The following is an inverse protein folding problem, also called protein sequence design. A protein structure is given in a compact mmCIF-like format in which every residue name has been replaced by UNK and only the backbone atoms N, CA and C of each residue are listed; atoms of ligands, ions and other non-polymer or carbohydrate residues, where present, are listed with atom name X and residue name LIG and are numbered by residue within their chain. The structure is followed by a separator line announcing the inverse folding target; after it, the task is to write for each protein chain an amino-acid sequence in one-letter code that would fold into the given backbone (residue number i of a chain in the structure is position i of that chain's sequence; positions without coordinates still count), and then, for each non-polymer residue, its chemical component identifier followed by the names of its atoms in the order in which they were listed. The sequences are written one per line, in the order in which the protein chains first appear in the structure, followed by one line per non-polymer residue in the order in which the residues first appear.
data_IF_055974909238
#
_entry.id   IF_055974909238
#
_cell.length_a   1.000
_cell.length_b   1.000
_cell.length_c   1.000
_cell.angle_alpha   90.00
_cell.angle_beta   90.00
_cell.angle_gamma   90.00
#
_symmetry.space_group_name_H-M   'P 1'
#
loop_
_entity.id
_entity.type
_entity.pdbx_description
1 polymer ?
#
# COMPACT_ATOMS: atom_id res chain seq x y z
N UNK A 1 -8.14 -7.27 -7.16
CA UNK A 1 -8.42 -6.18 -6.13
C UNK A 1 -9.34 -6.63 -5.41
N UNK A 2 -10.67 -6.43 -6.18
CA UNK A 2 -12.00 -6.51 -5.36
C UNK A 2 -12.75 -7.76 -5.48
N UNK A 3 -12.53 -8.69 -4.01
CA UNK A 3 -13.15 -9.79 -3.92
C UNK A 3 -14.65 -10.16 -3.96
N UNK A 4 -15.47 -11.28 -4.89
CA UNK A 4 -16.61 -11.47 -5.01
C UNK A 4 -17.11 -11.62 -3.63
N UNK A 5 -16.36 -12.27 -2.69
CA UNK A 5 -16.81 -12.22 -0.69
C UNK A 5 -16.11 -11.21 -0.21
N UNK A 6 -16.73 -10.90 1.45
CA UNK A 6 -16.23 -10.20 2.49
C UNK A 6 -14.57 -10.53 2.64
N UNK A 7 -13.74 -9.95 2.85
CA UNK A 7 -12.36 -10.29 3.04
C UNK A 7 -11.51 -10.02 3.83
N UNK A 8 -11.19 -10.29 4.97
CA UNK A 8 -10.73 -9.80 5.87
C UNK A 8 -8.79 -9.52 5.33
N UNK A 9 -7.96 -8.56 5.63
CA UNK A 9 -6.61 -7.73 5.99
C UNK A 9 -5.99 -7.89 7.16
N UNK A 10 -5.23 -7.98 7.13
CA UNK A 10 -4.55 -7.39 8.76
C UNK A 10 -2.95 -6.57 8.08
N UNK A 11 -2.58 -5.73 8.86
CA UNK A 11 -1.12 -4.65 8.59
C UNK A 11 -0.45 -5.75 9.20
N UNK A 12 0.56 -6.25 7.84
CA UNK A 12 2.13 -6.89 8.77
C UNK A 12 2.72 -5.97 7.68
N UNK A 13 3.23 -4.90 7.73
CA UNK A 13 4.39 -4.05 7.85
C UNK A 13 4.73 -4.41 9.31
N UNK A 14 6.32 -4.17 9.70
CA UNK A 14 7.01 -3.52 11.03
C UNK A 14 6.46 -3.02 12.35
N UNK A 15 5.57 -2.21 11.96
CA UNK A 15 4.93 -1.91 13.50
C UNK A 15 3.63 -2.00 13.33
N UNK A 16 2.79 -3.42 12.45
CA UNK A 16 1.79 -4.02 13.16
C UNK A 16 2.40 -5.44 13.65
N UNK A 17 3.02 -5.95 13.11
CA UNK A 17 4.18 -7.02 13.89
C UNK A 17 4.40 -6.58 15.27
N UNK A 18 5.33 -5.89 15.55
CA UNK A 18 5.72 -5.19 16.63
C UNK A 18 4.76 -4.95 17.55
N UNK A 19 3.43 -4.79 17.22
CA UNK A 19 2.08 -4.69 18.07
C UNK A 19 1.37 -6.22 18.04
N UNK A 20 2.31 -7.18 17.85
CA UNK A 20 1.20 -8.73 17.78
C UNK A 20 0.17 -8.76 16.64
N UNK A 21 0.00 -8.10 15.32
CA UNK A 21 -0.55 -8.76 13.96
C UNK A 21 -0.14 -9.95 14.21
N UNK A 22 0.85 -10.40 14.39
CA UNK A 22 1.28 -12.26 13.80
C UNK A 22 0.16 -13.10 14.41
N UNK A 23 0.10 -12.92 15.98
CA UNK A 23 -0.68 -13.93 16.92
C UNK A 23 -1.84 -13.48 16.56
N UNK A 24 -2.25 -12.06 15.96
CA UNK A 24 -4.18 -12.38 15.95
C UNK A 24 -4.05 -12.57 14.73
N UNK A 25 -3.24 -12.40 13.87
CA UNK A 25 -3.82 -13.10 12.30
C UNK A 25 -3.67 -14.66 12.36
N UNK A 26 -2.52 -15.49 13.38
CA UNK A 26 -3.23 -16.76 13.26
C UNK A 26 -4.28 -17.16 13.99
N UNK A 27 -4.66 -16.74 15.21
CA UNK A 27 -6.13 -16.75 15.61
C UNK A 27 -7.25 -16.73 14.69
N UNK A 28 -7.21 -15.24 14.00
CA UNK A 28 -7.85 -15.48 12.86
C UNK A 28 -8.23 -16.68 11.74
N UNK A 29 -6.97 -17.04 11.64
CA UNK A 29 -7.04 -17.77 10.96
C UNK A 29 -7.40 -19.29 11.13
N UNK A 30 -7.44 -19.38 12.35
CA UNK A 30 -7.84 -20.67 13.14
C UNK A 30 -8.94 -20.82 13.86
N UNK A 31 -9.78 -19.46 14.14
CA UNK A 31 -10.57 -19.31 14.06
C UNK A 31 -12.07 -20.10 13.06
N UNK A 32 -11.56 -20.61 12.16
CA UNK A 32 -12.63 -21.36 11.52
C UNK A 32 -13.65 -20.76 10.32
N UNK A 33 -13.53 -19.29 9.73
CA UNK A 33 -14.71 -18.77 9.49
C UNK A 33 -15.45 -18.88 8.11
N UNK A 34 -16.26 -18.73 7.80
CA UNK A 34 -17.20 -20.00 6.95
C UNK A 34 -17.07 -19.71 5.43
N UNK A 35 -17.11 -20.60 4.75
CA UNK A 35 -17.07 -20.47 3.50
C UNK A 35 -17.53 -19.18 2.42
N UNK A 36 -18.30 -18.61 3.63
CA UNK A 36 -18.88 -16.95 3.09
C UNK A 36 -18.13 -15.72 3.42
N UNK A 37 -16.96 -16.18 3.89
CA UNK A 37 -15.73 -14.92 4.35
C UNK A 37 -14.44 -15.54 3.29
N UNK A 38 -14.15 -14.28 2.43
CA UNK A 38 -12.72 -14.79 1.52
C UNK A 38 -11.58 -15.18 2.57
N UNK A 39 -10.41 -15.76 1.82
CA UNK A 39 -9.27 -15.90 2.83
C UNK A 39 -8.58 -14.66 3.36
N UNK A 40 -8.35 -14.65 4.74
CA UNK A 40 -7.52 -13.68 4.96
C UNK A 40 -6.53 -13.29 3.91
N UNK A 41 -6.05 -12.04 4.57
CA UNK A 41 -4.83 -11.71 3.75
C UNK A 41 -4.05 -10.70 4.69
N UNK A 42 -2.91 -9.84 3.94
CA UNK A 42 -2.43 -9.09 4.38
C UNK A 42 -2.19 -7.73 3.92
N UNK A 43 -1.87 -6.38 4.61
CA UNK A 43 -1.82 -5.23 4.11
C UNK A 43 -0.27 -4.19 4.38
N UNK A 44 -0.03 -3.39 3.55
CA UNK A 44 1.17 -2.54 4.48
C UNK A 44 0.88 -2.10 5.26
N UNK A 45 1.72 -0.69 5.75
CA UNK A 45 1.36 0.35 6.75
C UNK A 45 0.35 1.15 6.40
N UNK A 46 -0.80 1.49 7.13
CA UNK A 46 -1.88 2.84 6.78
C UNK A 46 -0.97 4.22 7.44
N UNK A 47 -0.30 3.54 7.98
CA UNK A 47 0.41 5.03 8.98
C UNK A 47 -0.10 5.65 10.19
N UNK A 48 -1.01 5.04 10.69
CA UNK A 48 -1.87 5.01 12.19
C UNK A 48 -0.77 4.19 13.28
N UNK A 49 0.42 4.02 13.06
CA UNK A 49 0.88 3.05 14.36
C UNK A 49 0.84 3.41 15.53
N UNK A 50 -0.09 4.20 15.69
CA UNK A 50 -0.72 4.06 17.42
C UNK A 50 -2.28 3.78 17.45
N UNK A 51 -2.69 2.93 16.22
CA UNK A 51 -3.98 1.92 16.32
C UNK A 51 -3.40 0.55 15.61
N UNK A 52 -2.39 -0.07 15.54
CA UNK A 52 -1.95 -1.34 15.63
C UNK A 52 -2.33 -1.93 16.54
N UNK A 53 -2.36 -3.37 16.35
CA UNK A 53 -2.49 -3.91 14.47
C UNK A 53 -3.97 -3.65 14.12
N UNK A 54 -4.07 -3.11 12.70
CA UNK A 54 -5.21 -2.69 12.54
C UNK A 54 -5.60 -4.00 11.67
N UNK A 55 -6.89 -4.15 11.64
CA UNK A 55 -7.62 -5.01 10.79
C UNK A 55 -8.85 -4.37 10.14
N UNK A 56 -8.70 -4.88 8.41
CA UNK A 56 -9.65 -4.15 7.37
C UNK A 56 -10.12 -5.01 7.54
N UNK A 57 -11.88 -5.16 7.36
CA UNK A 57 -13.21 -5.77 6.28
C UNK A 57 -13.34 -5.35 5.34
N UNK A 58 -12.78 -5.72 4.50
CA UNK A 58 -13.80 -5.61 2.89
C UNK A 58 -15.23 -6.28 2.99
N UNK A 59 -15.97 -5.27 2.38
CA UNK A 59 -17.05 -5.66 1.91
C UNK A 59 -17.35 -5.67 0.38
N UNK A 60 -17.99 -6.06 -0.43
CA UNK A 60 -17.75 -5.73 -2.00
C UNK A 60 -19.04 -5.01 -2.09
N UNK A 61 -18.63 -3.75 -2.93
CA UNK A 61 -19.69 -2.74 -3.21
C UNK A 61 -20.46 -1.92 -2.54
N UNK A 62 -19.52 -2.15 -1.13
CA UNK A 62 -19.35 -1.00 -0.07
C UNK A 62 -18.35 -0.34 0.17
N UNK A 63 -17.09 -0.85 0.59
CA UNK A 63 -15.51 -0.42 0.73
C UNK A 63 -15.42 -1.34 2.47
N UNK A 64 -14.58 -0.59 2.92
CA UNK A 64 -13.73 -1.39 4.08
C UNK A 64 -14.03 -1.09 5.25
N UNK A 65 -14.05 -1.40 6.38
CA UNK A 65 -14.14 -1.16 7.80
C UNK A 65 -12.65 -1.51 8.42
N UNK A 66 -12.26 -0.49 9.08
CA UNK A 66 -10.83 -0.58 9.55
C UNK A 66 -11.41 -0.44 11.35
N UNK A 67 -10.78 -1.71 11.92
CA UNK A 67 -10.59 -1.68 13.28
C UNK A 67 -9.63 -1.56 13.65
N UNK A 68 -9.13 -0.14 15.03
CA UNK A 68 -7.94 -0.67 15.70
C UNK A 68 -7.56 -1.41 16.90
N UNK A 69 -6.40 -1.32 17.23
CA UNK A 69 -5.48 -2.42 18.59
C UNK A 69 -7.00 -3.06 18.82
N UNK A 70 -6.29 -4.17 17.45
CA UNK A 70 -7.32 -6.02 17.31
C UNK A 70 -5.65 -7.12 17.74
N UNK A 71 -5.91 -7.20 18.90
CA UNK A 71 -5.51 -8.42 19.98
C UNK A 71 -6.54 -9.35 19.34
N UNK A 72 -5.82 -10.92 19.92
CA UNK A 72 -6.33 -11.84 19.16
C UNK A 72 -7.53 -12.40 19.57
N UNK A 73 -7.68 -11.92 20.93
CA UNK A 73 -9.37 -12.24 21.35
C UNK A 73 -10.47 -11.16 20.58
N UNK A 74 -10.02 -9.94 20.25
CA UNK A 74 -10.59 -9.27 19.88
C UNK A 74 -10.47 -9.72 18.16
N UNK A 75 -9.80 -9.97 17.83
CA UNK A 75 -10.24 -10.38 15.97
C UNK A 75 -10.88 -11.49 16.10
N UNK A 76 -10.42 -12.38 16.99
CA UNK A 76 -11.74 -14.05 16.99
C UNK A 76 -13.04 -13.30 17.02
N UNK A 77 -13.41 -12.36 17.89
CA UNK A 77 -14.63 -11.89 18.14
C UNK A 77 -15.54 -11.28 17.02
N UNK A 78 -14.73 -10.40 16.38
CA UNK A 78 -14.91 -9.44 14.93
C UNK A 78 -15.33 -9.98 13.74
N UNK A 79 -13.76 -11.62 13.72
CA UNK A 79 -14.23 -11.96 12.49
C UNK A 79 -15.24 -13.28 12.50
N UNK A 80 -15.93 -13.61 14.08
CA UNK A 80 -17.19 -14.33 14.49
C UNK A 80 -18.56 -13.32 14.28
N UNK A 81 -18.57 -12.04 14.65
CA UNK A 81 -19.70 -11.47 14.12
C UNK A 81 -19.79 -11.10 12.37
N UNK A 82 -18.46 -10.90 12.13
CA UNK A 82 -18.87 -10.60 10.45
C UNK A 82 -19.23 -12.40 9.89
N UNK A 83 -18.96 -13.33 10.29
CA UNK A 83 -19.36 -14.40 9.79
C UNK A 83 -20.78 -14.47 9.86
N UNK A 84 -21.66 -13.56 10.61
CA UNK A 84 -23.05 -13.64 11.29
C UNK A 84 -23.41 -12.34 10.36
N UNK A 85 -22.74 -11.92 9.31
CA UNK A 85 -23.38 -10.73 8.70
C UNK A 85 -23.04 -9.59 9.58
N UNK A 86 -22.76 -9.58 10.64
CA UNK A 86 -22.53 -8.32 11.67
C UNK A 86 -21.18 -7.69 12.00
N UNK A 87 -21.27 -6.11 12.29
CA UNK A 87 -20.27 -5.53 12.54
C UNK A 87 -20.06 -5.22 14.01
N UNK A 88 -18.52 -5.61 14.73
CA UNK A 88 -18.38 -4.83 16.16
C UNK A 88 -17.92 -3.53 16.05
N UNK A 89 -19.26 -3.08 15.90
CA UNK A 89 -19.11 -1.12 16.31
C UNK A 89 -18.53 -0.65 17.08
N UNK A 90 -18.18 -1.31 18.22
CA UNK A 90 -16.82 -0.63 19.66
C UNK A 90 -15.74 -0.63 18.89
N UNK A 91 -15.49 -1.21 18.10
CA UNK A 91 -14.28 -1.31 17.62
C UNK A 91 -14.12 -1.01 16.45
N UNK A 92 -14.68 -0.18 15.53
CA UNK A 92 -14.25 0.31 14.14
C UNK A 92 -13.32 1.77 14.87
N UNK A 93 -12.83 1.87 13.70
CA UNK A 93 -11.95 2.69 13.85
C UNK A 93 -12.40 3.93 13.18
N UNK A 94 -12.67 3.66 11.57
CA UNK A 94 -13.20 4.24 10.71
C UNK A 94 -13.37 3.48 8.82
N UNK A 95 -14.23 3.96 7.93
CA UNK A 95 -14.21 3.25 6.82
C UNK A 95 -13.71 3.99 5.89
N UNK A 96 -13.61 3.10 4.60
CA UNK A 96 -12.99 3.75 3.12
C UNK A 96 -13.57 3.11 2.20
N UNK A 97 -14.36 3.89 1.70
CA UNK A 97 -15.13 3.38 0.79
C UNK A 97 -15.06 4.36 -0.92
N UNK A 98 -13.92 5.42 -0.94
CA UNK A 98 -13.10 5.65 -2.11
C UNK A 98 -12.14 5.02 -2.63
N UNK A 99 -11.84 5.13 -3.86
CA UNK A 99 -10.43 4.30 -4.49
C UNK A 99 -9.99 5.33 -5.16
N UNK A 100 -8.62 5.62 -5.19
CA UNK A 100 -8.13 7.06 -6.16
C UNK A 100 -7.27 6.09 -7.49
N UNK A 101 -7.76 6.49 -8.37
CA UNK A 101 -6.70 6.39 -9.58
C UNK A 101 -5.77 6.85 -9.81
N UNK A 102 -4.30 6.29 -10.45
CA UNK A 102 -3.49 7.31 -10.58
C UNK A 102 -3.36 7.79 -11.89
N UNK A 103 -3.99 6.99 -12.78
CA UNK A 103 -4.51 7.65 -14.47
C UNK A 103 -4.94 9.13 -14.32
N UNK A 104 -6.31 8.42 -13.59
CA UNK A 104 -7.20 9.56 -13.82
C UNK A 104 -7.06 10.75 -12.98
N UNK A 105 -6.46 10.77 -11.63
CA UNK A 105 -5.99 11.67 -10.26
C UNK A 105 -7.64 11.78 -10.27
N UNK A 106 -8.15 10.81 -10.31
CA UNK A 106 -9.77 10.71 -9.62
C UNK A 106 -10.34 9.65 -8.44
N UNK A 107 -10.68 10.15 -7.54
CA UNK A 107 -11.59 9.36 -6.34
C UNK A 107 -13.06 8.67 -6.95
N UNK A 108 -12.95 7.58 -7.13
CA UNK A 108 -14.16 7.00 -7.31
C UNK A 108 -14.53 6.27 -5.55
N UNK A 109 -16.21 6.00 -5.54
CA UNK A 109 -16.64 5.17 -4.77
C UNK A 109 -16.25 3.74 -5.03
N UNK A 110 -16.35 2.81 -4.05
CA UNK A 110 -15.83 1.31 -4.48
C UNK A 110 -17.61 0.84 -4.89
N UNK A 111 -18.67 1.25 -4.87
CA UNK A 111 -19.73 0.57 -4.80
C UNK A 111 -20.47 0.93 -6.45
N UNK A 112 -19.24 1.87 -7.22
CA UNK A 112 -19.04 1.87 -8.95
C UNK A 112 -17.99 1.26 -9.36
N UNK A 113 -17.72 0.19 -8.77
CA UNK A 113 -16.35 -0.55 -9.20
C UNK A 113 -17.15 -1.97 -9.76
N UNK A 114 -16.49 -2.12 -10.97
CA UNK A 114 -17.03 -3.67 -11.60
C UNK A 114 -16.70 -4.71 -10.58
N UNK A 115 -17.95 -5.44 -9.77
CA UNK A 115 -17.90 -6.84 -9.69
C UNK A 115 -18.24 -7.73 -11.12
N UNK A 116 -17.18 -9.01 -10.92
CA UNK A 116 -16.89 -9.84 -11.63
C UNK A 116 -17.66 -11.22 -10.81
N UNK A 117 -18.47 -11.81 -11.48
CA UNK A 117 -19.02 -12.81 -10.34
C UNK A 117 -20.34 -12.32 -9.71
N UNK A 118 -20.71 -13.52 -8.90
CA UNK A 118 -22.40 -13.92 -8.14
C UNK A 118 -21.78 -13.02 -6.64
N UNK A 119 -21.71 -11.57 -6.20
CA UNK A 119 -21.57 -11.21 -5.30
C UNK A 119 -22.22 -12.56 -4.03
N UNK A 120 -21.32 -12.79 -2.80
CA UNK A 120 -21.70 -13.24 -1.90
C UNK A 120 -21.45 -12.12 -0.68
N UNK A 121 -22.78 -11.78 -0.02
CA UNK A 121 -22.40 -10.40 0.98
C UNK A 121 -23.66 -11.26 1.73
N UNK A 122 -23.46 -11.55 3.01
CA UNK A 122 -24.41 -12.12 4.11
C UNK A 122 -24.36 -11.03 4.80
N UNK A 123 -24.06 -9.63 5.27
CA UNK A 123 -24.92 -8.74 5.63
C UNK A 123 -25.86 -7.91 4.92
N UNK A 124 -26.90 -7.69 5.63
CA UNK A 124 -28.30 -6.96 5.01
C UNK A 124 -27.52 -5.31 4.22
N UNK A 125 -28.15 -4.88 3.61
CA UNK A 125 -27.78 -3.82 2.54
C UNK A 125 -27.84 -2.49 2.88
N UNK A 126 -29.37 -2.25 4.24
CA UNK A 126 -29.67 -1.12 4.90
C UNK A 126 -28.63 -1.52 6.35
N UNK A 127 -27.92 -2.19 6.64
CA UNK A 127 -27.56 -2.41 7.62
C UNK A 127 -25.86 -2.05 7.24
N UNK A 128 -25.85 -2.50 6.56
CA UNK A 128 -24.16 -1.76 6.27
C UNK A 128 -24.40 -0.54 5.50
N UNK A 129 -25.11 -0.08 4.71
CA UNK A 129 -25.70 1.50 4.92
C UNK A 129 -25.30 1.91 6.09
N UNK A 130 -26.23 1.66 6.99
CA UNK A 130 -26.22 2.24 8.48
C UNK A 130 -24.72 2.31 8.82
N UNK A 131 -24.51 1.73 9.07
CA UNK A 131 -23.02 1.32 9.39
C UNK A 131 -21.85 2.36 8.56
N UNK A 132 -21.90 1.96 6.91
CA UNK A 132 -20.98 3.29 6.22
C UNK A 132 -21.38 4.62 6.53
N UNK A 133 -22.82 4.80 6.69
CA UNK A 133 -22.82 6.19 7.26
C UNK A 133 -22.34 6.81 8.56
N UNK A 134 -22.65 6.02 10.07
CA UNK A 134 -22.48 6.05 11.43
C UNK A 134 -20.88 6.60 11.50
N UNK A 135 -19.66 5.99 10.50
CA UNK A 135 -18.58 6.01 11.15
C UNK A 135 -18.04 6.93 9.78
N UNK A 136 -16.63 7.88 10.54
CA UNK A 136 -15.92 8.62 9.66
C UNK A 136 -15.01 7.90 8.62
N UNK A 137 -14.71 8.39 7.40
CA UNK A 137 -13.71 8.27 6.35
C UNK A 137 -12.22 8.23 6.94
N UNK A 138 -11.65 7.48 6.48
CA UNK A 138 -9.95 7.40 7.04
C UNK A 138 -9.31 9.07 7.03
N UNK A 139 -9.62 9.66 5.22
CA UNK A 139 -9.33 10.95 5.87
C UNK A 139 -10.09 12.53 6.24
N UNK A 140 -11.59 11.88 7.10
CA UNK A 140 -11.88 12.47 7.98
C UNK A 140 -11.37 12.65 9.68
N UNK A 141 -10.50 11.85 9.49
CA UNK A 141 -9.47 11.07 10.86
C UNK A 141 -8.61 12.78 11.06
N UNK A 142 -8.71 13.20 12.29
CA UNK A 142 -7.88 14.53 12.59
C UNK A 142 -6.08 14.16 11.97
N UNK A 143 -6.21 13.12 12.28
CA UNK A 143 -4.69 12.45 11.89
C UNK A 143 -4.24 12.23 10.53
N UNK A 144 -5.53 11.89 9.48
CA UNK A 144 -4.95 11.59 8.08
C UNK A 144 -5.58 12.91 7.68
N UNK A 145 -6.42 14.02 7.94
CA UNK A 145 -7.21 15.15 7.57
C UNK A 145 -5.51 15.81 7.38
N UNK A 146 -5.64 16.68 5.81
CA UNK A 146 -4.88 17.06 5.12
C UNK A 146 -3.60 16.48 4.54
N UNK A 147 -3.51 15.20 4.87
CA UNK A 147 -2.18 14.31 4.50
C UNK A 147 -2.36 14.04 2.77
N UNK A 148 -1.50 14.29 2.07
CA UNK A 148 -1.28 14.09 0.61
C UNK A 148 -0.63 12.84 0.42
N UNK A 149 -0.91 11.40 0.46
CA UNK A 149 -0.06 10.36 0.34
C UNK A 149 0.29 10.25 -1.14
N UNK A 150 1.00 10.27 -1.81
CA UNK A 150 1.71 10.99 -3.18
C UNK A 150 2.48 9.65 -3.08
N UNK A 151 3.60 9.43 -2.40
CA UNK A 151 4.35 8.35 -2.16
C UNK A 151 3.70 6.89 -1.17
N UNK A 152 3.23 7.63 -0.29
CA UNK A 152 2.70 6.29 0.45
C UNK A 152 1.34 6.04 -0.14
N UNK A 153 0.61 6.34 -1.59
CA UNK A 153 -0.57 6.02 -2.39
C UNK A 153 -1.24 4.89 -1.83
N UNK A 154 -0.17 3.81 -1.80
CA UNK A 154 -0.73 2.11 -1.84
C UNK A 154 -0.38 1.74 -0.61
N UNK A 155 -0.23 2.37 0.13
CA UNK A 155 0.42 1.95 1.52
C UNK A 155 -0.68 1.66 2.79
N UNK A 156 -1.14 0.35 3.21
CA UNK A 156 -2.54 -0.14 3.46
C UNK A 156 -3.50 -0.20 2.96
N UNK A 157 -3.32 -0.08 1.33
CA UNK A 157 -4.58 -0.48 0.25
C UNK A 157 -4.03 -1.58 -0.30
N UNK A 158 -3.05 -2.58 -0.75
CA UNK A 158 -2.42 -3.49 -1.20
C UNK A 158 -1.70 -4.30 -0.18
N UNK A 159 -1.96 -5.61 -0.37
CA UNK A 159 -0.85 -6.57 -0.17
C UNK A 159 0.17 -6.09 -0.99
N UNK A 160 1.17 -5.98 -0.31
CA UNK A 160 2.67 -5.44 -0.63
C UNK A 160 3.25 -7.07 -1.76
N UNK A 161 2.72 -8.38 -1.61
CA UNK A 161 3.16 -9.51 -2.08
C UNK A 161 2.62 -9.58 -3.12
N UNK A 162 1.91 -8.90 -3.31
CA UNK A 162 1.12 -8.95 -4.88
C UNK A 162 0.43 -8.21 -5.57
N UNK A 163 1.90 -8.50 -6.81
CA UNK A 163 1.86 -8.00 -7.90
C UNK A 163 0.40 -7.66 -8.49
N UNK A 164 -0.18 -8.63 -8.62
CA UNK A 164 -1.37 -7.94 -9.37
C UNK A 164 -2.55 -6.65 -8.70
N UNK A 165 -1.88 -6.54 -7.69
CA UNK A 165 -2.67 -5.40 -6.75
C UNK A 165 -2.09 -3.72 -6.83
N UNK A 166 -0.63 -4.18 -7.34
CA UNK A 166 0.06 -2.75 -7.56
C UNK A 166 -0.51 -2.68 -8.76
N UNK A 167 -0.66 -4.00 -10.11
CA UNK A 167 -1.22 -3.65 -11.28
C UNK A 167 -2.96 -2.98 -11.67
N UNK A 168 -3.43 -3.70 -10.91
CA UNK A 168 -4.45 -3.23 -10.67
C UNK A 168 -4.61 -1.48 -10.22
N UNK A 169 -4.02 -0.78 -9.37
CA UNK A 169 -3.91 0.39 -9.17
C UNK A 169 -3.24 1.16 -9.89
N UNK A 170 -3.11 0.89 -11.08
CA UNK A 170 -2.34 1.71 -12.12
C UNK A 170 -0.77 1.49 -12.23
N UNK A 171 -0.09 0.60 -11.42
CA UNK A 171 0.95 0.23 -11.06
C UNK A 171 2.05 -0.03 -12.43
N UNK A 172 3.16 0.17 -12.77
CA UNK A 172 3.86 -0.52 -14.27
C UNK A 172 3.19 0.69 -15.15
N UNK A 173 1.84 1.63 -15.18
CA UNK A 173 1.70 2.23 -16.10
C UNK A 173 3.08 3.23 -16.63
N UNK A 174 3.20 3.93 -15.56
CA UNK A 174 4.32 4.89 -15.89
C UNK A 174 5.45 4.51 -16.45
N UNK A 175 6.24 3.36 -16.06
CA UNK A 175 6.78 2.50 -16.60
C UNK A 175 6.43 2.10 -18.21
N UNK A 176 5.34 2.04 -18.27
CA UNK A 176 5.19 1.50 -19.66
C UNK A 176 5.02 2.82 -20.91
N UNK A 177 4.40 4.02 -19.86
CA UNK A 177 4.54 5.58 -21.23
C UNK A 177 5.89 5.91 -21.13
N UNK A 178 6.87 5.78 -20.29
CA UNK A 178 8.49 6.05 -20.33
C UNK A 178 9.34 5.43 -21.05
N UNK A 179 8.69 3.99 -21.50
CA UNK A 179 9.65 3.42 -22.65
C UNK A 179 9.26 3.61 -23.62
N UNK A 180 7.93 4.49 -23.81
CA UNK A 180 7.52 5.28 -25.25
C UNK A 180 8.46 6.24 -25.88
N UNK A 181 8.98 6.92 -24.63
CA UNK A 181 9.99 8.35 -24.01
C UNK A 181 11.22 8.00 -24.53
N UNK A 182 12.02 9.13 -25.44
CA UNK A 182 13.33 9.23 -25.18
C UNK A 182 14.19 9.41 -23.84
N UNK A 183 15.00 8.97 -23.17
CA UNK A 183 15.71 9.07 -21.94
C UNK A 183 15.50 10.29 -22.01
N UNK A 184 16.10 11.53 -22.63
CA UNK A 184 16.13 12.97 -22.39
C UNK A 184 14.72 13.22 -22.21
N UNK A 185 14.08 13.16 -22.88
CA UNK A 185 12.11 13.38 -22.77
C UNK A 185 11.66 13.11 -20.90
N UNK A 186 12.55 12.22 -20.42
CA UNK A 186 12.35 11.60 -18.73
C UNK A 186 12.78 12.48 -18.66
N UNK A 187 14.34 12.58 -18.26
CA UNK A 187 15.09 13.68 -17.79
C UNK A 187 14.28 15.03 -17.41
N UNK A 188 14.12 15.30 -19.22
CA UNK A 188 13.42 16.64 -18.84
C UNK A 188 11.64 16.84 -18.01
N UNK A 189 11.14 15.79 -18.33
CA UNK A 189 9.59 15.58 -17.27
C UNK A 189 10.19 15.50 -16.10
N UNK A 190 11.58 14.95 -15.60
CA UNK A 190 11.72 15.12 -13.99
C UNK A 190 12.24 16.27 -13.51
N UNK A 191 13.04 17.12 -14.26
CA UNK A 191 13.50 18.27 -14.26
C UNK A 191 12.07 19.14 -13.69
N UNK A 192 11.26 19.21 -15.11
CA UNK A 192 9.79 19.86 -15.08
C UNK A 192 9.64 19.69 -13.57
N UNK A 193 9.13 19.00 -13.09
CA UNK A 193 8.21 18.32 -11.60
C UNK A 193 9.25 19.15 -10.41
N UNK A 194 10.30 19.40 -10.82
CA UNK A 194 11.38 20.39 -9.46
C UNK A 194 11.62 19.37 -8.25
N UNK A 195 11.38 17.74 -8.80
CA UNK A 195 12.14 16.98 -7.47
C UNK A 195 13.53 17.30 -7.09
N UNK A 196 13.45 16.90 -5.89
CA UNK A 196 14.96 16.95 -5.14
C UNK A 196 15.03 15.89 -4.68
N UNK A 197 16.47 15.11 -4.21
CA UNK A 197 16.66 14.01 -3.34
C UNK A 197 15.85 14.20 -1.95
N UNK A 198 15.75 13.45 -1.57
CA UNK A 198 14.72 13.13 -0.18
C UNK A 198 15.72 12.49 0.94
N UNK A 199 17.39 12.14 0.86
CA UNK A 199 17.96 11.76 1.86
C UNK A 199 18.34 12.85 2.35
N UNK A 200 17.92 13.66 2.21
CA UNK A 200 18.66 15.38 3.30
C UNK A 200 18.91 16.25 2.39
N UNK A 201 19.90 15.84 1.36
CA UNK A 201 21.00 16.78 0.88
C UNK A 201 19.92 17.83 -0.62
N UNK A 202 19.00 17.45 -0.83
CA UNK A 202 17.79 18.02 -1.33
C UNK A 202 18.69 18.50 -2.87
N UNK A 203 19.64 17.72 -3.73
CA UNK A 203 19.92 17.71 -4.44
C UNK A 203 19.07 17.64 -5.86
N UNK A 204 18.41 18.43 -6.98
CA UNK A 204 17.68 18.53 -8.19
C UNK A 204 18.10 16.80 -8.97
N UNK A 205 16.69 16.22 -8.91
CA UNK A 205 16.68 14.77 -9.68
C UNK A 205 17.28 14.86 -10.53
N UNK A 206 16.47 15.76 -11.35
CA UNK A 206 16.84 15.49 -12.90
C UNK A 206 18.15 15.95 -13.37
N UNK A 207 18.89 17.04 -12.69
CA UNK A 207 20.44 17.79 -12.92
C UNK A 207 20.94 16.29 -12.85
N UNK A 208 20.95 15.72 -11.92
CA UNK A 208 21.75 14.42 -11.05
C UNK A 208 21.40 13.08 -11.97
N UNK A 209 20.56 12.61 -12.77
CA UNK A 209 19.84 11.98 -14.03
C UNK A 209 20.80 12.56 -15.45
N UNK A 210 20.55 13.94 -15.71
CA UNK A 210 21.00 14.69 -16.72
C UNK A 210 22.68 14.37 -16.90
N UNK A 211 23.61 14.61 -15.77
CA UNK A 211 24.74 14.86 -15.35
C UNK A 211 25.24 13.26 -15.55
N UNK A 212 24.35 11.96 -15.03
CA UNK A 212 24.53 10.62 -14.61
C UNK A 212 24.80 9.75 -16.35
N UNK A 213 23.72 11.00 -16.92
CA UNK A 213 23.38 10.48 -18.48
C UNK A 213 24.70 10.75 -19.31
N UNK A 214 25.01 11.94 -19.09
CA UNK A 214 26.27 12.56 -19.94
C UNK A 214 27.31 12.24 -19.65
N UNK A 215 27.73 11.90 -18.54
CA UNK A 215 28.96 10.73 -17.89
C UNK A 215 29.53 10.12 -19.44
N UNK A 216 30.72 10.06 -19.31
CA UNK A 216 31.51 8.57 -20.28
C UNK A 216 32.25 7.96 -19.67
N UNK A 217 31.34 6.75 -20.73
CA UNK A 217 31.64 5.23 -19.59
C UNK A 217 30.43 4.67 -20.60
N UNK A 218 30.84 2.88 -20.78
CA UNK A 218 30.13 1.93 -21.55
C UNK A 218 29.12 1.66 -20.18
N UNK A 219 29.53 1.23 -18.66
CA UNK A 219 28.40 0.89 -17.81
C UNK A 219 28.05 2.39 -17.16
N UNK A 220 26.59 1.54 -16.78
CA UNK A 220 26.18 2.31 -15.44
C UNK A 220 25.26 1.87 -14.94
N UNK A 221 24.93 2.59 -13.84
CA UNK A 221 24.54 1.53 -12.31
C UNK A 221 23.29 2.24 -11.51
N UNK A 222 21.86 2.00 -11.66
CA UNK A 222 21.06 2.97 -10.65
C UNK A 222 21.40 2.30 -9.22
N UNK A 223 21.14 3.34 -8.50
CA UNK A 223 21.52 2.62 -6.88
C UNK A 223 20.42 3.07 -5.92
N UNK A 224 19.24 2.15 -5.29
CA UNK A 224 18.22 2.93 -4.26
C UNK A 224 19.26 2.99 -2.86
N UNK A 225 18.79 3.87 -2.23
CA UNK A 225 19.88 3.73 -0.84
C UNK A 225 18.86 3.41 0.35
N UNK A 226 18.58 2.56 0.76
CA UNK A 226 17.17 2.39 1.95
C UNK A 226 18.20 2.44 3.44
N UNK A 227 19.54 3.02 3.18
CA UNK A 227 20.31 2.94 4.76
C UNK A 227 19.71 3.89 5.69
N UNK A 228 18.68 4.07 5.98
CA UNK A 228 17.68 4.70 6.90
C UNK A 228 18.03 4.92 7.96
N UNK A 229 19.25 5.18 8.36
CA UNK A 229 20.14 5.10 9.72
C UNK A 229 20.05 6.14 10.80
N UNK A 230 18.80 7.37 10.16
CA UNK A 230 18.39 8.46 11.55
C UNK A 230 17.75 7.72 12.52
N UNK A 231 17.73 8.48 13.36
CA UNK A 231 16.91 8.19 14.48
C UNK A 231 15.36 8.75 14.15
N UNK A 232 14.68 7.87 14.53
CA UNK A 232 12.98 8.11 14.37
C UNK A 232 12.84 8.64 12.87
N UNK A 233 13.48 8.05 11.82
CA UNK A 233 13.19 7.78 10.27
C UNK A 233 12.76 7.10 9.81
N UNK A 234 11.64 6.67 9.45
CA UNK A 234 11.39 5.01 9.28
C UNK A 234 9.69 5.22 7.69
N UNK A 235 10.44 6.11 7.10
CA UNK A 235 9.93 6.39 5.60
C UNK A 235 9.85 5.58 4.52
N UNK A 236 11.69 5.41 4.56
CA UNK A 236 11.72 4.18 3.64
C UNK A 236 11.67 3.26 3.62
N UNK A 237 11.10 2.51 5.35
CA UNK A 237 10.89 1.20 5.56
C UNK A 237 9.78 1.07 5.29
N UNK A 238 8.31 2.09 5.47
CA UNK A 238 7.15 1.80 5.23
C UNK A 238 7.23 2.19 3.67
N UNK A 239 7.75 2.59 2.57
CA UNK A 239 7.90 2.18 0.84
C UNK A 239 8.11 0.73 1.01
N UNK A 240 9.16 0.20 1.47
CA UNK A 240 9.75 -1.08 1.12
C UNK A 240 9.02 -2.03 1.72
N UNK A 241 8.61 -1.84 2.75
CA UNK A 241 7.56 -2.97 3.21
C UNK A 241 6.28 -2.46 2.89
N UNK A 242 5.78 -1.90 2.23
CA UNK A 242 4.36 -1.09 1.84
C UNK A 242 3.99 -1.60 0.08
N UNK A 243 5.03 -1.19 -0.12
CA UNK A 243 4.61 -0.80 -2.02
C UNK A 243 6.19 -0.95 -2.43
N UNK A 244 6.65 -2.12 -2.16
CA UNK A 244 8.09 -2.47 -3.01
C UNK A 244 8.06 -2.24 -4.66
N UNK A 245 6.75 -2.62 -5.65
CA UNK A 245 6.99 -2.40 -6.91
C UNK A 245 6.84 -0.91 -7.32
N UNK A 246 6.59 0.51 -6.54
CA UNK A 246 6.43 1.73 -6.64
C UNK A 246 8.20 2.15 -6.67
N UNK A 247 9.14 1.30 -5.64
CA UNK A 247 10.49 1.63 -5.68
C UNK A 247 11.24 0.84 -6.73
N UNK A 248 10.97 -0.09 -7.39
CA UNK A 248 11.83 -0.78 -8.61
C UNK A 248 11.11 0.09 -10.04
N UNK A 249 9.81 0.44 -9.79
CA UNK A 249 9.11 0.87 -10.92
C UNK A 249 9.71 2.09 -11.34
N UNK A 250 10.20 3.36 -10.25
CA UNK A 250 10.76 4.09 -10.15
C UNK A 250 12.39 3.98 -10.62
N UNK A 251 12.97 2.52 -9.77
CA UNK A 251 14.34 2.41 -10.12
C UNK A 251 14.71 2.05 -11.96
N UNK A 252 13.21 1.39 -12.47
CA UNK A 252 13.40 1.05 -13.92
C UNK A 252 13.98 2.30 -14.67
N UNK A 253 12.34 3.34 -14.57
CA UNK A 253 12.28 3.99 -15.41
C UNK A 253 13.88 5.30 -15.34
N UNK A 254 14.38 4.83 -13.76
CA UNK A 254 15.81 6.35 -13.67
C UNK A 254 17.10 5.48 -14.61
N UNK A 255 16.84 4.17 -14.31
CA UNK A 255 18.01 3.21 -15.33
C UNK A 255 18.03 3.60 -16.70
N UNK A 256 16.57 3.34 -17.32
CA UNK A 256 16.04 3.24 -18.24
C UNK A 256 16.72 4.98 -18.94
N UNK A 257 16.67 6.01 -18.56
CA UNK A 257 16.83 7.75 -18.23
C UNK A 257 18.20 7.80 -18.57
N UNK A 258 18.99 7.13 -17.60
CA UNK A 258 20.48 7.66 -17.23
C UNK A 258 21.38 6.76 -18.31
N UNK A 259 20.72 5.20 -18.34
CA UNK A 259 21.34 4.44 -19.63
C UNK A 259 22.16 3.33 -18.90
N UNK A 260 21.28 3.39 -17.98
CA UNK A 260 22.10 2.24 -17.05
C UNK A 260 21.31 0.60 -17.48
N UNK A 261 21.95 -0.75 -17.29
CA UNK A 261 21.63 -1.86 -17.23
C UNK A 261 21.60 -2.61 -15.92
N UNK A 262 22.35 -2.28 -15.01
CA UNK A 262 22.85 -2.65 -13.94
C UNK A 262 21.47 -1.87 -12.52
N UNK A 263 21.13 -2.64 -12.12
CA UNK A 263 20.49 -1.83 -10.82
C UNK A 263 21.04 -2.47 -8.80
N UNK A 264 21.29 -1.94 -8.12
CA UNK A 264 21.49 -2.24 -6.78
C UNK A 264 20.43 -1.31 -5.95
N UNK A 265 19.75 -2.40 -5.08
CA UNK A 265 19.08 -1.76 -3.82
C UNK A 265 19.66 -2.09 -1.91
N UNK A 266 20.23 -1.01 -2.03
CA UNK A 266 21.30 -0.93 -0.37
C UNK A 266 20.34 -1.06 0.43
N UNK A 267 20.00 -2.17 1.19
CA UNK A 267 19.08 -1.54 2.28
C UNK A 267 19.51 -2.46 3.46
N UNK A 268 19.43 -1.38 4.87
CA UNK A 268 20.48 -1.90 6.24
C UNK A 268 19.41 -3.29 6.91
N UNK A 269 21.05 -3.84 7.52
CA UNK A 269 20.41 -5.18 8.07
C UNK A 269 19.31 -5.19 9.05
N UNK A 270 18.83 -3.88 9.63
CA UNK A 270 17.41 -3.88 10.77
C UNK A 270 16.23 -3.89 9.90
N UNK A 271 16.13 -3.77 8.95
CA UNK A 271 14.79 -4.01 7.95
C UNK A 271 14.82 -5.35 7.22
N UNK A 272 14.89 -6.74 8.25
CA UNK A 272 14.71 -7.97 7.55
C UNK A 272 13.40 -8.09 6.65
N UNK A 273 12.12 -7.75 7.08
CA UNK A 273 10.83 -7.56 6.43
C UNK A 273 11.07 -6.82 4.90
N UNK A 274 11.52 -5.75 4.96
CA UNK A 274 11.95 -4.94 3.83
C UNK A 274 12.70 -5.79 2.56
N UNK A 275 13.54 -6.58 3.19
CA UNK A 275 14.38 -7.25 2.24
C UNK A 275 13.80 -8.58 1.95
N UNK A 276 13.03 -9.13 2.65
CA UNK A 276 12.13 -10.04 2.58
C UNK A 276 11.21 -9.47 0.85
N UNK A 277 10.45 -8.65 0.92
CA UNK A 277 9.56 -8.43 0.27
C UNK A 277 10.11 -7.44 -1.09
N UNK A 278 11.20 -7.25 -0.71
CA UNK A 278 12.20 -6.88 -2.23
C UNK A 278 12.69 -7.89 -2.88
N UNK A 279 12.84 -9.01 -2.48
CA UNK A 279 13.82 -10.21 -2.78
C UNK A 279 11.82 -10.80 -3.58
N UNK A 280 10.99 -11.14 -2.81
CA UNK A 280 9.64 -11.65 -3.81
C UNK A 280 9.38 -10.77 -4.73
N UNK A 281 9.63 -9.19 -4.72
CA UNK A 281 9.18 -8.31 -5.96
C UNK A 281 10.18 -8.25 -7.12
N UNK A 282 11.45 -9.31 -6.93
CA UNK A 282 12.42 -8.77 -8.08
C UNK A 282 12.32 -10.48 -8.68
#
# INVERSE_FOLDING_TARGET
MFPEKPRFRIGEASCGLGAGAEATKKVMEDARVPEKIGRLSITGCIGACFAEPLVELYVPKHGKILFNNVDSEKGEKIMEAAAQGRVKEEHVFCKVDEEYSLITDERKKLDTFPSFGDLQIQFEEDYLDEIFKNFPSLDELEYFSGQKKVVLRNSGYINPENIDEYIARDGYFALYESLQMSPNSIIEEVSKSKLRGRGGAGYPTGEKWRLAREAKGETKYVVSNGDEGDPGAYMDRVVLESDPHSMIEGMIIGAYAIGADEGFIFVRNEYPKAVERLELAV
#
